data_IF_195527869483
#
_entry.id   IF_195527869483
#
_cell.length_a   1.000
_cell.length_b   1.000
_cell.length_c   1.000
_cell.angle_alpha   90.00
_cell.angle_beta   90.00
_cell.angle_gamma   90.00
#
_symmetry.space_group_name_H-M   'P 1'
#
loop_
_entity.id
_entity.type
_entity.pdbx_description
1 polymer ?
#
# COMPACT_ATOMS: atom_id res chain seq x y z
N UNK A 1 35.58 44.57 -45.85
CA UNK A 1 35.26 45.10 -44.38
C UNK A 1 35.73 43.84 -43.67
N UNK A 2 36.66 43.84 -43.12
CA UNK A 2 36.76 42.49 -41.77
C UNK A 2 36.68 41.04 -42.26
N UNK A 3 38.00 40.46 -41.89
CA UNK A 3 38.67 40.46 -40.88
C UNK A 3 39.45 38.33 -40.66
N UNK A 4 40.54 38.53 -40.78
CA UNK A 4 41.49 37.18 -40.41
C UNK A 4 40.43 36.51 -39.52
N UNK A 5 40.97 35.23 -39.41
CA UNK A 5 41.32 34.29 -38.89
C UNK A 5 41.86 32.94 -39.14
N UNK A 6 42.97 32.20 -39.10
CA UNK A 6 43.73 31.03 -39.15
C UNK A 6 42.68 30.44 -37.68
N UNK A 7 43.09 28.76 -37.55
CA UNK A 7 43.13 28.22 -36.20
C UNK A 7 43.16 26.37 -36.88
N UNK A 8 43.99 25.85 -37.33
CA UNK A 8 45.15 24.47 -37.17
C UNK A 8 44.22 24.10 -35.30
N UNK A 9 43.93 23.10 -35.54
CA UNK A 9 43.68 22.07 -34.31
C UNK A 9 43.80 20.40 -34.38
N UNK A 10 44.57 19.87 -34.13
CA UNK A 10 45.59 18.97 -33.33
C UNK A 10 44.67 17.89 -32.90
N UNK A 11 44.70 16.89 -33.31
CA UNK A 11 44.98 15.30 -31.84
C UNK A 11 44.43 15.47 -31.06
N UNK A 12 42.89 15.00 -30.97
CA UNK A 12 42.74 14.69 -29.62
C UNK A 12 42.99 12.63 -29.07
N UNK A 13 43.52 12.45 -28.22
CA UNK A 13 44.34 11.55 -27.57
C UNK A 13 43.39 11.10 -26.92
N UNK A 14 43.44 9.38 -27.01
CA UNK A 14 42.78 8.60 -27.19
C UNK A 14 43.16 7.68 -25.76
N UNK A 15 42.63 8.84 -24.30
CA UNK A 15 43.07 7.81 -23.33
C UNK A 15 41.74 6.46 -22.71
N UNK A 16 42.41 5.68 -23.06
CA UNK A 16 41.55 4.24 -21.90
C UNK A 16 41.84 4.11 -20.69
N UNK A 17 41.07 4.56 -19.77
CA UNK A 17 41.45 4.93 -18.05
C UNK A 17 40.79 3.16 -18.03
N UNK A 18 41.53 2.49 -17.88
CA UNK A 18 41.00 1.22 -17.12
C UNK A 18 41.28 0.84 -15.91
N UNK A 19 39.71 1.53 -15.21
CA UNK A 19 40.12 1.17 -13.75
C UNK A 19 39.46 -0.20 -13.47
N UNK A 20 40.63 -0.68 -13.19
CA UNK A 20 40.24 -1.89 -12.37
C UNK A 20 40.25 -1.80 -11.02
N UNK A 21 38.68 -2.22 -10.57
CA UNK A 21 38.32 -1.95 -9.17
C UNK A 21 38.13 -3.38 -8.58
N UNK A 22 39.73 -3.27 -7.89
CA UNK A 22 40.24 -4.53 -6.85
C UNK A 22 38.87 -4.64 -5.97
N UNK A 23 38.10 -5.84 -6.09
CA UNK A 23 37.25 -5.94 -4.55
C UNK A 23 38.08 -6.57 -3.67
N UNK A 24 38.27 -6.34 -2.40
CA UNK A 24 39.06 -7.06 -1.29
C UNK A 24 37.40 -7.90 -1.06
N UNK A 25 37.58 -9.22 -0.61
CA UNK A 25 36.70 -10.29 -0.19
C UNK A 25 36.48 -10.05 1.49
N UNK A 26 35.28 -10.28 1.77
CA UNK A 26 35.02 -10.41 3.08
C UNK A 26 34.41 -8.98 3.97
N UNK A 27 33.34 -8.50 3.22
CA UNK A 27 32.70 -7.47 4.29
C UNK A 27 32.11 -8.15 4.61
N UNK A 28 32.06 -9.41 5.84
CA UNK A 28 31.29 -9.02 7.03
C UNK A 28 29.95 -8.31 7.30
N UNK A 29 28.75 -8.47 6.62
CA UNK A 29 27.78 -8.02 7.06
C UNK A 29 27.46 -8.21 8.18
N UNK A 30 27.73 -7.39 9.54
CA UNK A 30 27.27 -7.97 10.54
C UNK A 30 25.75 -7.33 10.86
N UNK A 31 25.18 -8.13 10.77
CA UNK A 31 23.49 -8.27 11.26
C UNK A 31 23.39 -7.24 12.53
N UNK A 32 22.34 -6.21 11.87
CA UNK A 32 21.97 -5.57 12.59
C UNK A 32 20.75 -6.03 13.74
N UNK A 33 21.22 -6.47 14.80
CA UNK A 33 20.70 -6.87 16.05
C UNK A 33 20.14 -5.69 16.93
N UNK A 34 19.00 -5.95 16.74
CA UNK A 34 17.81 -4.71 16.96
C UNK A 34 15.94 -4.38 16.05
N UNK A 35 16.26 -5.61 15.08
CA UNK A 35 14.82 -5.71 14.76
C UNK A 35 13.89 -6.56 15.66
N UNK A 36 13.38 -6.18 16.58
CA UNK A 36 12.71 -7.02 17.47
C UNK A 36 11.59 -7.43 16.67
N UNK A 37 11.53 -8.78 15.88
CA UNK A 37 10.79 -9.19 15.50
C UNK A 37 8.99 -9.19 16.34
N UNK A 38 8.07 -8.84 15.73
CA UNK A 38 7.15 -8.60 16.58
C UNK A 38 6.68 -9.87 16.23
N UNK A 39 6.72 -10.86 17.38
CA UNK A 39 6.10 -12.39 17.67
C UNK A 39 4.61 -12.14 17.47
N UNK A 40 4.23 -12.46 16.07
CA UNK A 40 3.09 -12.77 15.51
C UNK A 40 2.20 -13.07 16.40
N UNK A 41 1.14 -12.22 16.77
CA UNK A 41 -0.47 -12.84 16.96
C UNK A 41 -0.94 -13.05 15.87
N UNK A 42 -0.79 -14.42 15.57
CA UNK A 42 -1.63 -14.81 14.30
C UNK A 42 -3.38 -14.65 14.31
N UNK A 43 -3.52 -13.49 13.23
CA UNK A 43 -4.49 -13.66 13.08
C UNK A 43 -5.04 -14.30 11.70
N UNK A 44 -4.90 -15.59 11.79
CA UNK A 44 -5.16 -16.70 10.74
C UNK A 44 -6.54 -16.58 9.96
N UNK A 45 -6.56 -15.45 9.78
CA UNK A 45 -7.54 -15.28 8.06
C UNK A 45 -6.42 -15.11 6.89
N UNK A 46 -6.88 -16.36 5.95
CA UNK A 46 -6.29 -16.17 5.03
C UNK A 46 -5.66 -15.30 3.86
N UNK A 47 -6.19 -14.15 4.60
CA UNK A 47 -6.24 -12.45 3.71
C UNK A 47 -4.92 -11.85 3.49
N UNK A 48 -4.54 -11.81 2.40
CA UNK A 48 -3.63 -10.68 2.53
C UNK A 48 -2.88 -9.60 2.59
N UNK A 49 -4.19 -8.76 2.91
CA UNK A 49 -4.71 -7.77 3.80
C UNK A 49 -3.55 -7.60 4.89
N UNK A 50 -3.09 -5.87 4.88
CA UNK A 50 -2.57 -5.86 6.41
C UNK A 50 -3.24 -6.02 8.09
N UNK A 51 -2.91 -6.31 9.03
CA UNK A 51 -3.77 -6.78 10.32
C UNK A 51 -4.19 -5.97 10.55
N UNK A 52 -5.73 -5.87 11.34
CA UNK A 52 -6.04 -4.34 11.74
C UNK A 52 -5.38 -3.60 13.09
N UNK A 53 -4.19 -4.50 13.60
CA UNK A 53 -3.50 -3.81 14.53
C UNK A 53 -2.10 -2.72 14.04
N UNK A 54 -2.25 -2.56 12.29
CA UNK A 54 -1.51 -1.95 11.82
C UNK A 54 -2.27 -0.39 11.14
N UNK A 55 -3.10 -0.51 11.92
CA UNK A 55 -3.97 0.96 11.87
C UNK A 55 -3.69 2.26 12.58
N UNK A 56 -3.45 3.10 12.02
CA UNK A 56 -3.17 4.76 12.26
C UNK A 56 -1.13 4.84 12.19
N UNK A 57 -0.84 3.28 11.31
CA UNK A 57 0.51 3.13 11.00
C UNK A 57 0.61 3.54 9.58
N UNK A 58 1.61 4.25 9.06
CA UNK A 58 1.99 3.88 7.81
C UNK A 58 2.53 2.78 7.07
N UNK A 59 1.49 2.44 5.92
CA UNK A 59 1.66 1.10 5.17
C UNK A 59 1.94 1.47 3.58
N UNK A 60 2.53 0.57 3.05
CA UNK A 60 2.80 0.28 1.49
C UNK A 60 2.64 -0.63 1.23
N UNK A 61 1.19 -0.94 -0.14
CA UNK A 61 0.56 -2.04 -0.70
C UNK A 61 0.96 -1.63 -2.49
N UNK A 62 1.38 -2.83 -2.95
CA UNK A 62 1.10 -2.74 -4.30
C UNK A 62 -0.77 -2.63 -4.86
N UNK A 63 -0.57 -2.31 -6.04
CA UNK A 63 -2.06 -2.22 -6.88
C UNK A 63 -2.69 -4.08 -6.92
N UNK A 64 -3.86 -3.89 -6.60
CA UNK A 64 -4.64 -4.91 -6.66
C UNK A 64 -4.59 -6.33 -5.66
N UNK A 65 -3.13 -5.43 -4.30
CA UNK A 65 -3.89 -5.88 -2.87
C UNK A 65 -4.24 -5.15 -2.05
N UNK A 66 -5.05 -5.70 -1.20
CA UNK A 66 -5.70 -5.43 -0.09
C UNK A 66 -5.64 -4.66 0.98
N UNK A 67 -6.16 -2.82 1.06
CA UNK A 67 -5.41 -2.43 2.43
C UNK A 67 -6.26 -1.97 3.88
N UNK A 68 -7.30 -3.80 3.34
CA UNK A 68 -8.00 -3.32 4.85
C UNK A 68 -8.56 -4.44 4.34
N UNK A 69 -8.87 -5.30 5.94
CA UNK A 69 -9.07 -6.63 6.16
C UNK A 69 -10.47 -7.07 5.95
N UNK A 70 -10.94 -8.14 5.55
CA UNK A 70 -12.60 -8.21 6.11
C UNK A 70 -13.25 -8.06 7.46
N UNK A 71 -13.58 -7.05 7.60
CA UNK A 71 -14.33 -6.98 8.78
C UNK A 71 -16.01 -6.12 9.04
N UNK A 72 -16.73 -6.21 10.17
CA UNK A 72 -17.75 -5.71 10.39
C UNK A 72 -17.18 -4.11 11.23
N UNK A 73 -16.51 -3.03 10.64
CA UNK A 73 -16.07 -1.73 10.87
C UNK A 73 -17.13 -1.51 11.95
N UNK A 74 -18.21 -1.34 11.89
CA UNK A 74 -19.30 -0.67 12.70
C UNK A 74 -19.26 -1.17 13.94
N UNK A 75 -18.75 -2.62 14.03
CA UNK A 75 -18.75 -3.51 15.53
C UNK A 75 -17.71 -3.49 16.07
N UNK A 76 -16.27 -3.16 15.40
CA UNK A 76 -14.99 -3.45 15.67
C UNK A 76 -13.82 -3.45 14.86
N UNK A 77 -12.98 -4.21 15.35
CA UNK A 77 -11.73 -4.35 14.51
C UNK A 77 -11.58 -6.32 14.46
N UNK A 78 -12.36 -6.76 15.46
CA UNK A 78 -12.23 -8.04 15.71
C UNK A 78 -13.13 -9.20 14.24
N UNK A 79 -12.50 -10.04 14.33
CA UNK A 79 -13.02 -11.33 13.23
C UNK A 79 -14.57 -11.24 13.24
N UNK A 80 -15.73 -10.72 12.61
CA UNK A 80 -16.52 -11.21 12.62
C UNK A 80 -17.11 -12.81 13.48
N UNK A 81 -18.31 -13.31 14.39
CA UNK A 81 -18.58 -14.10 14.48
C UNK A 81 -19.72 -14.50 13.66
N UNK A 82 -19.36 -15.59 13.16
CA UNK A 82 -20.28 -16.00 11.95
C UNK A 82 -22.43 -16.57 12.32
N UNK A 83 -22.19 -16.10 13.99
CA UNK A 83 -23.79 -16.68 14.54
C UNK A 83 -24.08 -15.38 14.38
N UNK A 84 -23.70 -14.55 14.42
CA UNK A 84 -23.98 -12.83 15.03
C UNK A 84 -24.96 -12.53 13.63
N UNK A 85 -24.43 -12.87 12.73
CA UNK A 85 -25.16 -12.35 11.05
C UNK A 85 -26.10 -13.20 10.42
N UNK A 86 -26.61 -13.15 9.88
CA UNK A 86 -27.70 -13.77 8.49
C UNK A 86 -26.55 -14.50 7.57
N UNK A 87 -26.81 -15.57 7.42
CA UNK A 87 -25.71 -16.50 6.51
C UNK A 87 -25.23 -15.75 4.82
N UNK A 88 -26.68 -15.19 4.57
CA UNK A 88 -26.83 -14.82 2.96
C UNK A 88 -26.65 -13.31 2.91
N UNK A 89 -26.52 -12.46 4.07
CA UNK A 89 -26.24 -11.18 4.16
C UNK A 89 -24.80 -11.12 3.65
N UNK A 90 -24.15 -10.07 3.39
CA UNK A 90 -23.36 -9.71 2.28
C UNK A 90 -23.33 -7.98 2.26
N UNK A 91 -21.93 -8.05 2.69
CA UNK A 91 -21.50 -6.12 2.26
C UNK A 91 -21.54 -5.70 3.75
N UNK A 92 -22.28 -6.15 4.88
CA UNK A 92 -21.52 -5.43 5.93
C UNK A 92 -20.51 -5.52 6.66
N UNK A 93 -19.91 -6.87 6.49
CA UNK A 93 -18.40 -7.54 6.44
C UNK A 93 -17.41 -6.74 5.27
N UNK A 94 -16.40 -6.15 4.97
CA UNK A 94 -16.17 -5.63 3.78
C UNK A 94 -14.51 -5.44 3.64
N UNK A 95 -14.12 -5.59 2.71
CA UNK A 95 -12.50 -5.04 2.58
C UNK A 95 -12.49 -4.43 1.64
N UNK A 96 -11.36 -3.65 1.37
CA UNK A 96 -10.82 -2.94 0.63
C UNK A 96 -9.51 -3.21 -0.21
N UNK A 97 -9.79 -2.88 -1.56
CA UNK A 97 -8.64 -3.26 -2.29
C UNK A 97 -7.94 -1.84 -3.32
N UNK A 98 -6.73 -1.61 -2.95
CA UNK A 98 -6.86 -0.85 -4.04
C UNK A 98 -6.15 -1.38 -5.35
N UNK A 99 -6.67 0.18 -6.53
CA UNK A 99 -6.76 -1.01 -8.17
C UNK A 99 -5.98 -0.06 -8.50
N UNK A 100 -4.69 0.81 -8.11
CA UNK A 100 -3.88 1.50 -9.00
C UNK A 100 -4.73 3.05 -9.39
N UNK A 101 -3.54 3.86 -9.61
CA UNK A 101 -4.01 5.15 -10.48
C UNK A 101 -4.64 5.00 -12.02
N UNK A 102 -5.78 4.77 -12.31
CA UNK A 102 -6.48 4.47 -13.77
C UNK A 102 -7.35 5.92 -14.11
N UNK A 103 -6.84 6.01 -15.45
CA UNK A 103 -7.40 7.36 -16.17
C UNK A 103 -7.05 8.73 -15.14
N UNK A 104 -5.99 9.13 -14.42
CA UNK A 104 -6.08 9.96 -13.19
C UNK A 104 -6.68 9.98 -12.28
N UNK A 105 -6.89 8.39 -11.52
CA UNK A 105 -7.63 8.87 -10.79
C UNK A 105 -7.57 7.63 -9.65
N UNK A 106 -7.23 7.65 -8.50
CA UNK A 106 -7.14 6.57 -7.46
C UNK A 106 -8.43 5.88 -7.94
N UNK A 107 -8.50 4.35 -8.07
CA UNK A 107 -9.23 3.38 -7.97
C UNK A 107 -9.07 2.66 -7.10
N UNK A 108 -10.61 2.54 -6.06
CA UNK A 108 -10.89 1.25 -5.04
C UNK A 108 -11.73 0.37 -5.30
N UNK A 109 -11.67 -0.65 -4.75
CA UNK A 109 -12.44 -2.11 -4.95
C UNK A 109 -12.95 -2.22 -3.53
N UNK A 110 -14.52 -1.82 -2.81
CA UNK A 110 -14.91 -2.59 -2.02
C UNK A 110 -15.40 -4.13 -2.31
N UNK A 111 -14.80 -4.94 -1.37
CA UNK A 111 -15.31 -6.18 -1.24
C UNK A 111 -16.20 -6.73 -0.59
N UNK A 112 -17.44 -6.97 -0.85
CA UNK A 112 -18.31 -7.60 0.19
C UNK A 112 -18.46 -8.92 0.79
N UNK A 113 -18.46 -9.33 1.60
CA UNK A 113 -18.22 -11.18 1.93
C UNK A 113 -19.16 -11.69 3.07
N UNK A 114 -20.05 -12.49 3.33
CA UNK A 114 -20.75 -13.43 3.92
C UNK A 114 -20.04 -13.84 4.91
N UNK A 115 -20.54 -13.82 6.53
CA UNK A 115 -19.85 -14.39 7.85
C UNK A 115 -19.67 -15.17 7.52
N UNK A 116 -20.18 -16.76 7.01
CA UNK A 116 -19.82 -17.65 6.94
C UNK A 116 -18.48 -18.06 5.67
N UNK A 117 -17.61 -16.67 4.58
CA UNK A 117 -17.12 -16.96 3.60
C UNK A 117 -16.44 -15.53 4.26
N UNK A 118 -15.14 -15.43 4.39
CA UNK A 118 -13.87 -14.26 4.47
C UNK A 118 -13.01 -14.32 3.51
N UNK A 119 -13.16 -15.29 3.07
CA UNK A 119 -11.81 -15.32 1.60
C UNK A 119 -12.20 -14.96 0.57
N UNK A 120 -13.65 -15.43 -0.22
CA UNK A 120 -14.33 -15.12 -1.27
C UNK A 120 -14.99 -14.05 -1.07
N UNK A 121 -14.78 -12.96 -1.84
CA UNK A 121 -15.55 -11.63 -1.78
C UNK A 121 -17.20 -12.60 -2.91
N UNK A 122 -18.37 -11.98 -2.11
CA UNK A 122 -20.42 -12.18 -2.37
C UNK A 122 -19.98 -10.77 -3.46
N UNK A 123 -19.57 -9.62 -3.22
CA UNK A 123 -19.59 -8.87 -4.05
C UNK A 123 -18.67 -7.24 -4.03
N UNK A 124 -18.66 -6.82 -5.18
CA UNK A 124 -17.33 -5.94 -5.22
C UNK A 124 -18.22 -4.41 -5.74
N UNK A 125 -17.75 -3.02 -5.28
CA UNK A 125 -17.77 -1.97 -5.77
C UNK A 125 -16.97 -1.29 -5.95
N UNK A 126 -16.29 -0.56 -7.12
CA UNK A 126 -15.64 0.35 -7.66
C UNK A 126 -15.72 1.84 -7.35
N UNK A 127 -15.07 2.57 -6.61
CA UNK A 127 -15.36 4.07 -6.13
C UNK A 127 -13.60 4.50 -7.06
N UNK A 128 -13.88 5.75 -7.49
CA UNK A 128 -12.71 6.72 -7.79
C UNK A 128 -12.94 7.73 -7.67
N UNK A 129 -11.33 8.10 -7.21
CA UNK A 129 -11.43 9.22 -6.50
C UNK A 129 -9.54 10.25 -7.21
N UNK A 130 -10.04 11.39 -7.19
CA UNK A 130 -8.95 12.40 -7.56
C UNK A 130 -7.70 11.93 -7.04
N UNK A 131 -6.68 11.81 -8.27
CA UNK A 131 -5.23 11.58 -7.39
C UNK A 131 -4.83 12.25 -6.90
N UNK A 132 -4.63 12.96 -6.32
CA UNK A 132 -4.54 14.37 -5.05
C UNK A 132 -5.25 14.42 -4.18
N UNK A 133 -6.10 13.61 -3.80
CA UNK A 133 -7.08 13.42 -2.67
C UNK A 133 -6.35 13.02 -1.66
N UNK A 134 -6.18 13.33 -0.50
CA UNK A 134 -5.10 13.19 0.33
C UNK A 134 -5.55 12.55 1.42
N UNK A 135 -7.01 12.76 2.11
CA UNK A 135 -7.81 11.72 2.76
C UNK A 135 -9.13 11.32 1.95
N UNK A 136 -9.54 10.18 2.13
CA UNK A 136 -10.71 9.27 1.34
C UNK A 136 -11.16 8.56 2.01
N UNK A 137 -12.68 8.72 2.44
CA UNK A 137 -13.40 7.77 3.37
C UNK A 137 -14.16 7.13 2.92
N UNK A 138 -14.32 6.10 3.05
CA UNK A 138 -15.11 4.64 2.40
C UNK A 138 -15.48 4.41 3.90
N UNK A 139 -17.13 4.30 3.47
CA UNK A 139 -17.51 3.82 4.81
C UNK A 139 -17.30 4.15 6.15
N UNK A 140 -17.21 3.23 6.91
CA UNK A 140 -16.08 3.64 8.27
C UNK A 140 -14.62 3.62 8.61
N UNK A 141 -14.41 3.43 7.27
CA UNK A 141 -12.74 3.92 7.52
C UNK A 141 -12.49 5.18 6.58
N UNK A 142 -11.58 5.69 7.23
CA UNK A 142 -10.34 6.84 6.63
C UNK A 142 -9.60 6.66 6.32
N UNK A 143 -8.74 6.61 4.78
CA UNK A 143 -7.77 6.31 4.23
C UNK A 143 -7.05 7.65 3.92
N UNK A 144 -5.68 8.32 4.65
CA UNK A 144 -4.91 9.31 5.00
C UNK A 144 -4.05 8.42 3.63
N UNK A 145 -4.00 9.48 2.63
CA UNK A 145 -3.40 8.97 1.49
C UNK A 145 -1.58 10.24 1.63
N UNK A 146 -0.71 9.39 1.73
CA UNK A 146 0.77 9.81 1.43
C UNK A 146 1.55 9.84 0.47
N UNK A 147 1.64 8.89 -0.63
CA UNK A 147 1.57 9.08 -1.80
C UNK A 147 1.02 8.08 -3.10
N UNK A 148 0.08 8.20 -3.78
CA UNK A 148 -0.26 7.38 -4.90
C UNK A 148 0.13 7.34 -6.20
N UNK A 149 0.70 6.40 -6.38
CA UNK A 149 1.89 5.56 -7.78
C UNK A 149 0.62 4.72 -8.87
N UNK A 150 1.03 4.79 -10.27
CA UNK A 150 -0.04 4.20 -11.12
C UNK A 150 0.26 2.69 -10.40
N UNK A 151 1.07 2.26 -9.59
CA UNK A 151 1.09 0.63 -9.25
C UNK A 151 1.10 0.77 -7.72
N UNK A 152 1.13 1.38 -6.81
CA UNK A 152 1.34 1.57 -5.23
C UNK A 152 0.38 2.36 -4.80
N UNK A 153 0.31 2.32 -3.62
CA UNK A 153 -0.20 3.12 -2.75
C UNK A 153 0.87 3.36 -1.07
N UNK A 154 1.53 4.69 -0.57
CA UNK A 154 1.51 4.76 1.09
C UNK A 154 0.73 5.36 1.27
N UNK A 155 -0.11 4.91 2.70
CA UNK A 155 -1.17 5.21 3.52
C UNK A 155 -1.10 5.05 4.73
N UNK A 156 -1.97 5.74 5.56
CA UNK A 156 -2.53 5.04 6.59
C UNK A 156 -4.07 5.01 7.10
N UNK A 157 -4.45 3.88 7.21
CA UNK A 157 -6.13 3.30 7.64
C UNK A 157 -6.30 3.70 9.26
N UNK A 158 -7.46 4.74 9.10
CA UNK A 158 -8.11 4.60 10.69
C UNK A 158 -10.00 4.66 10.26
N UNK A 159 -9.98 3.89 11.51
CA UNK A 159 -11.52 3.90 11.63
C UNK A 159 -11.99 5.09 11.81
N UNK A 160 -13.43 5.71 11.41
CA UNK A 160 -13.49 6.57 11.63
C UNK A 160 -14.54 6.08 12.92
N UNK A 161 -14.18 7.37 14.07
CA UNK A 161 -14.67 7.39 15.06
C UNK A 161 -16.04 8.09 14.84
N UNK A 162 -17.01 6.89 15.79
CA UNK A 162 -18.28 7.79 16.10
C UNK A 162 -18.17 8.49 17.20
N UNK A 163 -18.66 9.73 16.91
CA UNK A 163 -17.84 10.81 18.16
C UNK A 163 -18.84 10.49 19.26
N UNK A 164 -18.10 9.17 20.09
CA UNK A 164 -18.10 8.85 21.45
C UNK A 164 -17.52 9.13 22.28
N UNK A 165 -16.06 9.98 22.01
CA UNK A 165 -15.25 10.62 23.06
C UNK A 165 -16.62 11.36 23.73
N UNK A 166 -16.78 10.48 25.22
CA UNK A 166 -17.51 11.80 26.26
C UNK A 166 -16.57 11.37 27.48
#
# INVERSE_FOLDING_TARGET
MVKRSKISRWLTIYLVAVCFLNFPPELHAQQAAGAEVSTGTEETSHHPAPATNTFGQTQFVLSDDPIIPPRDYAKGLEIPNPGEYDPNESGTIFDIVYRGVVDGRMRFEIRGYTANDLQTPDTGQMLDFPADQHAIEIRNIRIDVDAAEPGSLTYRANRLSDGTGK
#
